data_IF_891225289235
#
_entry.id   IF_891225289235
#
_cell.length_a   1.000
_cell.length_b   1.000
_cell.length_c   1.000
_cell.angle_alpha   90.00
_cell.angle_beta   90.00
_cell.angle_gamma   90.00
#
_symmetry.space_group_name_H-M   'P 1'
#
loop_
_entity.id
_entity.type
_entity.pdbx_description
1 polymer ?
#
# COMPACT_ATOMS: atom_id res chain seq x y z
N UNK A 1 -2.54 18.63 -34.04
CA UNK A 1 -0.97 18.51 -33.63
C UNK A 1 -0.96 19.06 -32.61
N UNK A 2 0.35 18.06 -32.24
CA UNK A 2 0.76 18.50 -30.55
C UNK A 2 1.49 19.59 -30.64
N UNK A 3 1.18 20.46 -30.18
CA UNK A 3 2.33 21.41 -29.39
C UNK A 3 3.57 21.58 -29.28
N UNK A 4 4.49 22.28 -29.50
CA UNK A 4 5.68 22.15 -29.22
C UNK A 4 6.32 21.92 -27.84
N UNK A 5 5.34 22.55 -27.07
CA UNK A 5 5.31 22.77 -25.25
C UNK A 5 4.78 21.16 -24.85
N UNK A 6 3.85 20.46 -25.06
CA UNK A 6 3.37 18.81 -25.26
C UNK A 6 4.43 18.43 -25.61
N UNK A 7 5.38 18.35 -26.78
CA UNK A 7 6.74 17.41 -26.79
C UNK A 7 7.29 17.65 -26.42
N UNK A 8 8.18 18.78 -25.66
CA UNK A 8 9.04 18.50 -24.70
C UNK A 8 8.74 18.46 -22.97
N UNK A 9 7.36 18.12 -23.25
CA UNK A 9 6.94 17.83 -21.83
C UNK A 9 6.97 16.18 -21.86
N UNK A 10 7.08 15.27 -22.78
CA UNK A 10 6.68 13.94 -23.50
C UNK A 10 8.09 13.54 -23.22
N UNK A 11 9.23 14.59 -23.71
CA UNK A 11 10.36 14.50 -23.72
C UNK A 11 10.75 14.22 -22.11
N UNK A 12 10.66 15.32 -21.59
CA UNK A 12 11.50 15.29 -20.17
C UNK A 12 10.46 14.15 -19.12
N UNK A 13 9.39 13.72 -19.37
CA UNK A 13 8.54 12.26 -19.13
C UNK A 13 9.64 10.78 -19.29
N UNK A 14 9.95 10.91 -20.85
CA UNK A 14 10.44 9.55 -21.35
C UNK A 14 12.17 9.98 -20.63
N UNK A 15 12.70 10.74 -20.54
CA UNK A 15 14.29 11.05 -20.09
C UNK A 15 14.28 10.74 -18.27
N UNK A 16 12.79 11.21 -17.88
CA UNK A 16 12.48 10.79 -15.89
C UNK A 16 12.39 9.21 -15.89
N UNK A 17 11.63 8.50 -16.70
CA UNK A 17 11.12 6.97 -17.02
C UNK A 17 12.45 6.39 -17.22
N UNK A 18 13.92 6.85 -18.19
CA UNK A 18 15.12 6.58 -18.54
C UNK A 18 15.85 6.56 -17.26
N UNK A 19 15.81 7.44 -16.66
CA UNK A 19 16.78 7.55 -15.48
C UNK A 19 16.03 6.69 -14.35
N UNK A 20 15.04 6.19 -14.12
CA UNK A 20 14.70 5.70 -13.36
C UNK A 20 14.82 3.85 -13.59
N UNK A 21 14.68 3.71 -14.61
CA UNK A 21 15.26 2.21 -15.60
C UNK A 21 16.11 1.96 -15.32
N UNK A 22 17.63 2.60 -15.60
CA UNK A 22 19.17 2.74 -15.23
C UNK A 22 19.26 2.99 -13.94
N UNK A 23 18.61 3.87 -12.80
CA UNK A 23 19.29 4.63 -11.59
C UNK A 23 19.72 3.46 -10.52
N UNK A 24 20.55 3.69 -10.19
CA UNK A 24 21.49 2.90 -8.64
C UNK A 24 20.27 3.14 -7.78
N UNK A 25 20.56 2.13 -6.84
CA UNK A 25 19.39 2.38 -5.57
C UNK A 25 19.76 3.58 -5.05
N UNK A 26 21.07 4.62 -4.56
CA UNK A 26 21.20 5.73 -4.18
C UNK A 26 20.29 6.85 -5.59
N UNK A 27 19.87 7.23 -6.44
CA UNK A 27 19.58 7.53 -7.49
C UNK A 27 17.72 7.82 -7.31
N UNK A 28 17.66 5.90 -7.04
CA UNK A 28 16.09 5.79 -7.13
C UNK A 28 15.58 6.18 -5.63
N UNK A 29 16.67 6.43 -4.73
CA UNK A 29 15.74 6.85 -3.26
C UNK A 29 15.70 8.08 -3.51
N UNK A 30 16.50 8.80 -4.31
CA UNK A 30 16.25 10.31 -4.68
C UNK A 30 15.11 10.40 -5.62
N UNK A 31 15.25 10.36 -6.58
CA UNK A 31 13.90 10.53 -6.91
C UNK A 31 13.13 9.85 -6.72
N UNK A 32 12.57 9.09 -5.47
CA UNK A 32 11.14 8.90 -4.68
C UNK A 32 11.31 9.72 -3.31
N UNK A 33 11.98 10.18 -3.00
CA UNK A 33 11.86 11.59 -2.14
C UNK A 33 11.99 12.61 -2.45
N UNK A 34 11.96 13.17 -4.19
CA UNK A 34 11.49 14.15 -4.76
C UNK A 34 10.25 14.33 -5.12
N UNK A 35 9.91 12.41 -5.58
CA UNK A 35 8.47 12.71 -5.74
C UNK A 35 7.53 12.53 -4.88
N UNK A 36 7.58 12.28 -3.37
CA UNK A 36 6.67 12.42 -2.14
C UNK A 36 6.88 13.21 -1.95
N UNK A 37 7.85 14.39 -1.86
CA UNK A 37 7.82 16.04 -1.08
C UNK A 37 7.01 16.64 -2.29
N UNK A 38 6.75 16.26 -3.96
CA UNK A 38 6.38 16.96 -4.96
C UNK A 38 4.88 16.72 -4.71
N UNK A 39 4.68 15.41 -4.40
CA UNK A 39 3.35 15.19 -5.37
C UNK A 39 2.28 14.70 -3.82
N UNK A 40 2.81 14.83 -2.52
CA UNK A 40 1.84 14.57 -1.77
C UNK A 40 0.63 15.33 -1.81
N UNK A 41 -0.48 14.68 -1.25
CA UNK A 41 -1.76 15.50 -1.73
C UNK A 41 -2.69 15.98 -3.16
N UNK A 42 -1.66 15.43 -3.69
CA UNK A 42 -2.49 15.77 -5.35
C UNK A 42 -3.16 14.87 -5.86
N UNK A 43 -3.95 15.51 -7.42
CA UNK A 43 -5.42 15.18 -7.82
C UNK A 43 -5.02 14.05 -8.62
N UNK A 44 -5.83 13.50 -9.57
CA UNK A 44 -5.22 12.34 -10.42
C UNK A 44 -5.27 13.58 -11.66
N UNK A 45 -5.71 14.77 -11.87
CA UNK A 45 -5.32 15.56 -12.90
C UNK A 45 -4.00 16.49 -12.52
N UNK A 46 -3.76 16.67 -11.41
CA UNK A 46 -2.34 17.16 -11.46
C UNK A 46 -1.03 16.07 -11.60
N UNK A 47 -1.20 14.70 -11.21
CA UNK A 47 -0.46 14.20 -11.45
C UNK A 47 -0.19 13.70 -12.69
N UNK A 48 -1.48 13.62 -13.48
CA UNK A 48 -1.20 13.40 -15.10
C UNK A 48 -1.00 14.80 -15.58
N UNK A 49 -0.94 16.21 -15.44
CA UNK A 49 -0.04 17.30 -15.95
C UNK A 49 1.30 17.04 -15.59
N UNK A 50 1.78 16.90 -14.69
CA UNK A 50 3.19 16.73 -14.19
C UNK A 50 3.42 15.65 -14.92
N UNK A 51 2.78 14.45 -15.47
CA UNK A 51 3.48 13.76 -16.29
C UNK A 51 2.89 13.33 -17.25
N UNK A 52 2.62 14.09 -17.89
CA UNK A 52 2.32 14.41 -19.52
C UNK A 52 1.41 13.52 -20.27
N UNK A 53 0.44 13.14 -18.95
CA UNK A 53 -0.51 11.81 -19.26
C UNK A 53 -0.15 10.56 -19.04
N UNK A 54 1.07 10.44 -18.78
CA UNK A 54 1.93 8.81 -18.41
C UNK A 54 2.02 8.44 -17.17
N UNK A 55 1.76 9.45 -16.11
CA UNK A 55 1.77 8.75 -14.74
C UNK A 55 1.64 7.02 -14.65
N UNK A 56 0.71 6.48 -14.55
CA UNK A 56 0.57 4.86 -14.73
C UNK A 56 1.82 4.59 -15.45
N UNK A 57 2.46 5.05 -16.21
CA UNK A 57 3.70 4.55 -16.79
C UNK A 57 4.55 4.09 -15.58
N UNK A 58 5.13 5.23 -14.79
CA UNK A 58 5.66 5.45 -13.64
C UNK A 58 5.12 4.58 -12.40
N UNK A 59 3.75 4.21 -12.18
CA UNK A 59 3.24 3.57 -11.16
C UNK A 59 3.78 2.00 -11.97
N UNK A 60 3.46 1.72 -12.76
CA UNK A 60 3.35 0.23 -13.09
C UNK A 60 5.40 0.21 -12.96
N UNK A 61 6.15 1.09 -13.19
CA UNK A 61 7.63 1.12 -12.84
C UNK A 61 7.94 0.52 -10.98
N UNK A 62 7.18 1.74 -10.36
CA UNK A 62 7.02 1.49 -9.06
C UNK A 62 6.55 0.23 -8.18
N UNK A 63 6.11 -0.13 -9.28
CA UNK A 63 5.12 -1.88 -8.74
C UNK A 63 5.93 -2.85 -9.08
N UNK A 64 6.78 -2.90 -10.26
CA UNK A 64 7.62 -3.76 -10.95
C UNK A 64 8.82 -3.84 -9.85
N UNK A 65 9.69 -2.55 -9.18
CA UNK A 65 10.31 -2.74 -8.45
C UNK A 65 9.70 -2.91 -7.08
N UNK A 66 8.79 -3.04 -6.59
CA UNK A 66 8.22 -3.37 -5.14
C UNK A 66 8.87 -4.91 -5.26
N UNK A 67 7.84 -5.54 -6.05
CA UNK A 67 7.80 -7.16 -6.05
C UNK A 67 9.36 -7.45 -6.30
N UNK A 68 10.44 -6.38 -7.29
CA UNK A 68 11.94 -6.97 -6.81
C UNK A 68 12.51 -6.50 -5.46
N UNK A 69 12.51 -5.46 -4.91
CA UNK A 69 12.51 -5.11 -3.50
C UNK A 69 12.11 -5.78 -2.52
N UNK A 70 10.71 -6.29 -1.71
CA UNK A 70 10.88 -7.16 -1.18
C UNK A 70 10.78 -8.81 -1.14
N UNK A 71 11.35 -9.26 -2.38
CA UNK A 71 11.12 -10.78 -2.72
C UNK A 71 12.55 -11.17 -2.61
N UNK A 72 13.33 -10.16 -3.35
CA UNK A 72 15.07 -10.14 -3.41
C UNK A 72 15.98 -9.66 -2.63
N UNK A 73 16.03 -9.74 -1.05
CA UNK A 73 16.74 -8.98 -0.10
C UNK A 73 18.32 -8.91 -0.19
N UNK A 74 18.91 -9.91 -0.71
CA UNK A 74 20.50 -9.76 -1.14
C UNK A 74 20.93 -8.68 -2.24
N UNK A 75 20.22 -8.72 -3.00
CA UNK A 75 20.22 -7.72 -4.52
C UNK A 75 20.46 -6.25 -3.90
N UNK A 76 19.27 -6.20 -2.77
CA UNK A 76 18.76 -4.65 -2.34
C UNK A 76 18.92 -4.86 -1.45
N UNK A 77 19.59 -4.63 -0.69
CA UNK A 77 19.59 -3.53 0.98
C UNK A 77 17.76 -2.94 1.09
N UNK A 78 17.23 -3.29 1.54
CA UNK A 78 15.80 -3.14 1.95
C UNK A 78 15.67 -1.50 2.13
N UNK A 79 16.70 -0.46 2.03
CA UNK A 79 16.41 0.93 2.35
C UNK A 79 15.44 1.68 1.58
N UNK A 80 14.84 1.36 1.06
CA UNK A 80 13.54 2.35 0.16
C UNK A 80 12.35 1.41 0.20
N UNK A 81 12.15 0.56 0.54
CA UNK A 81 10.86 -0.09 0.10
C UNK A 81 9.49 0.94 1.29
N UNK A 82 10.00 1.38 2.34
CA UNK A 82 8.78 2.39 2.82
C UNK A 82 8.52 4.16 1.87
N UNK A 83 9.70 4.17 1.07
CA UNK A 83 9.76 5.33 -0.01
C UNK A 83 8.94 5.19 -0.96
N UNK A 84 8.91 3.46 -1.22
CA UNK A 84 7.92 3.00 -2.46
C UNK A 84 6.86 2.65 -2.23
N UNK A 85 6.57 2.47 -0.96
CA UNK A 85 4.81 2.16 -1.04
C UNK A 85 4.37 3.89 -0.84
N UNK A 86 4.84 4.52 0.06
CA UNK A 86 4.57 5.86 0.16
C UNK A 86 4.29 6.62 -1.29
N UNK A 87 5.33 6.09 -2.30
CA UNK A 87 5.00 6.51 -3.53
C UNK A 87 3.78 5.80 -4.46
N UNK A 88 3.61 5.37 -3.99
CA UNK A 88 2.52 4.08 -4.23
C UNK A 88 1.43 4.59 -3.39
N UNK A 89 1.18 5.08 -2.64
CA UNK A 89 0.09 5.90 -1.98
C UNK A 89 -0.16 7.12 -1.89
N UNK A 90 0.79 7.31 -2.76
CA UNK A 90 0.45 9.25 -3.27
C UNK A 90 -0.95 8.59 -4.64
N UNK A 91 -0.42 7.76 -5.23
CA UNK A 91 -1.22 7.22 -6.78
C UNK A 91 -2.57 6.68 -6.35
N UNK A 92 -2.45 5.48 -4.76
CA UNK A 92 -3.69 5.14 -4.90
C UNK A 92 -5.09 6.15 -3.80
N UNK A 93 -4.32 7.30 -3.10
CA UNK A 93 -5.17 8.21 -2.40
C UNK A 93 -5.50 9.99 -3.20
N UNK A 94 -4.61 9.85 -4.87
CA UNK A 94 -5.62 10.99 -5.81
C UNK A 94 -6.26 10.54 -5.85
N UNK A 95 -7.09 12.08 -5.57
CA UNK A 95 -8.57 12.31 -5.73
C UNK A 95 -9.10 11.95 -7.32
N UNK A 96 -10.11 11.32 -7.32
CA UNK A 96 -10.47 10.71 -8.81
C UNK A 96 -9.71 9.53 -9.42
N UNK A 97 -8.71 9.31 -8.78
CA UNK A 97 -7.42 8.45 -9.30
C UNK A 97 -8.10 6.69 -9.22
N UNK A 98 -9.38 6.28 -9.73
CA UNK A 98 -9.68 5.13 -9.73
C UNK A 98 -9.34 4.11 -10.70
N UNK A 99 -8.17 4.21 -11.67
CA UNK A 99 -7.42 3.94 -12.65
C UNK A 99 -6.50 3.34 -12.01
N UNK A 100 -5.66 4.34 -11.37
CA UNK A 100 -4.69 3.89 -10.60
C UNK A 100 -5.08 2.67 -9.50
N UNK A 101 -5.77 2.74 -8.78
CA UNK A 101 -6.08 1.98 -7.64
C UNK A 101 -6.72 0.10 -8.93
N UNK A 102 -7.35 0.97 -9.83
CA UNK A 102 -7.39 -0.87 -10.57
C UNK A 102 -6.29 -0.96 -10.92
N UNK A 103 -5.31 -0.72 -11.56
CA UNK A 103 -4.09 -1.17 -12.16
C UNK A 103 -3.26 -1.53 -11.77
N UNK A 104 -3.02 -1.04 -9.89
CA UNK A 104 -2.73 -1.40 -8.61
C UNK A 104 -3.33 -3.10 -8.49
N UNK A 105 -4.56 -3.18 -8.80
CA UNK A 105 -5.11 -4.20 -7.85
C UNK A 105 -4.72 -5.42 -9.10
N UNK A 106 -5.18 -5.50 -10.10
CA UNK A 106 -4.55 -6.14 -11.85
C UNK A 106 -3.38 -6.88 -11.74
N UNK A 107 -2.27 -6.28 -11.37
CA UNK A 107 -0.74 -6.62 -10.88
C UNK A 107 -0.79 -7.58 -9.73
N UNK A 108 -1.89 -7.59 -9.17
CA UNK A 108 -1.87 -8.59 -7.42
C UNK A 108 -1.73 -7.59 -6.77
N UNK A 109 -1.69 -6.21 -6.28
CA UNK A 109 -1.14 -5.47 -5.37
C UNK A 109 -1.71 -5.89 -3.82
N UNK A 110 -2.78 -6.10 -3.70
CA UNK A 110 -3.39 -6.88 -2.48
C UNK A 110 -2.82 -8.04 -1.72
N UNK A 111 -1.97 -9.07 -3.03
CA UNK A 111 -1.34 -9.93 -2.28
C UNK A 111 0.29 -10.00 -2.01
N UNK A 112 0.75 -8.51 -2.42
CA UNK A 112 2.21 -8.07 -2.11
C UNK A 112 2.12 -7.55 -1.14
N UNK A 113 0.85 -6.64 -0.41
CA UNK A 113 0.53 -5.65 0.49
C UNK A 113 0.88 -6.78 1.96
N UNK A 114 -0.31 -8.06 1.65
CA UNK A 114 -0.44 -9.01 2.56
C UNK A 114 0.97 -10.02 2.77
N UNK A 115 1.46 -9.46 1.61
CA UNK A 115 3.11 -11.02 1.88
C UNK A 115 4.34 -9.70 2.45
N UNK A 116 4.53 -8.89 2.37
CA UNK A 116 5.54 -7.93 2.92
C UNK A 116 4.36 -8.15 4.51
N UNK A 117 3.45 -8.20 5.31
CA UNK A 117 3.43 -8.37 6.49
C UNK A 117 3.81 -9.48 6.88
N UNK A 118 3.74 -10.54 6.25
CA UNK A 118 4.09 -11.60 6.58
C UNK A 118 5.87 -12.05 7.12
N UNK A 119 6.83 -11.15 6.28
CA UNK A 119 8.10 -10.77 6.41
C UNK A 119 8.80 -10.94 7.78
N UNK A 120 9.25 -11.36 7.88
CA UNK A 120 9.97 -11.88 9.16
C UNK A 120 11.64 -10.20 9.40
N UNK A 121 11.86 -10.80 8.17
CA UNK A 121 13.26 -9.67 7.59
C UNK A 121 12.99 -8.20 7.20
N UNK A 122 12.27 -8.06 7.36
CA UNK A 122 10.97 -6.89 6.94
C UNK A 122 10.85 -5.65 8.21
N UNK A 123 11.23 -4.35 8.39
CA UNK A 123 10.85 -3.96 9.20
C UNK A 123 9.40 -3.33 9.50
N UNK A 124 9.26 -3.26 10.99
CA UNK A 124 7.63 -2.58 11.23
C UNK A 124 7.67 -1.56 10.10
N UNK A 125 8.36 -0.48 10.01
CA UNK A 125 8.04 0.89 9.58
C UNK A 125 7.41 0.43 8.25
N UNK A 126 8.32 -0.28 7.16
CA UNK A 126 7.63 -0.94 5.82
C UNK A 126 6.32 -1.74 6.25
N UNK A 127 5.98 -2.08 6.80
CA UNK A 127 4.88 -3.18 7.26
C UNK A 127 3.84 -2.32 7.93
N UNK A 128 4.13 -1.35 8.19
CA UNK A 128 3.37 -0.37 8.36
C UNK A 128 2.53 0.43 7.41
N UNK A 129 3.32 0.68 6.60
CA UNK A 129 3.19 1.65 5.52
C UNK A 129 1.97 0.36 4.39
N UNK A 130 2.70 -0.95 4.38
CA UNK A 130 1.43 -2.09 3.69
C UNK A 130 0.26 -1.69 4.02
N UNK A 131 0.03 -1.40 5.19
CA UNK A 131 -1.16 -1.51 6.09
C UNK A 131 -1.96 0.04 5.57
N UNK A 132 -1.09 0.99 5.54
CA UNK A 132 -2.13 1.97 4.96
C UNK A 132 -2.35 2.04 4.02
N UNK A 133 -1.93 1.56 3.19
CA UNK A 133 -2.05 1.34 1.36
C UNK A 133 -3.16 0.21 1.47
N UNK A 134 -3.21 -1.14 2.48
CA UNK A 134 -4.20 -1.81 2.36
C UNK A 134 -5.41 -0.81 2.94
N UNK A 135 -5.34 0.04 3.83
CA UNK A 135 -6.37 0.84 4.05
C UNK A 135 -7.27 1.73 2.94
N UNK A 136 -5.99 2.42 2.39
CA UNK A 136 -6.71 3.05 1.03
C UNK A 136 -7.56 2.11 0.13
N UNK A 137 -6.58 0.83 0.13
CA UNK A 137 -8.07 -0.12 -0.97
C UNK A 137 -9.19 -0.14 -0.44
N UNK A 138 -9.36 -0.17 1.08
CA UNK A 138 -10.65 -0.50 1.58
C UNK A 138 -11.83 0.79 1.22
N UNK A 139 -11.07 1.87 1.23
CA UNK A 139 -11.65 3.21 1.21
C UNK A 139 -12.57 3.49 -0.22
N UNK A 140 -12.06 2.81 -1.08
CA UNK A 140 -12.70 2.40 -2.26
C UNK A 140 -13.74 2.38 -2.31
N UNK A 141 -14.16 1.34 -1.75
CA UNK A 141 -15.23 0.58 -1.42
C UNK A 141 -15.40 -0.92 -1.01
N UNK A 142 -16.54 -1.27 -0.73
CA UNK A 142 -17.13 -2.50 -0.10
C UNK A 142 -16.35 -4.00 -1.06
N UNK A 143 -16.52 -3.73 -2.30
CA UNK A 143 -15.75 -4.72 -3.23
C UNK A 143 -13.88 -4.81 -2.80
N UNK A 144 -13.63 -3.98 -2.84
CA UNK A 144 -12.11 -4.04 -2.24
C UNK A 144 -12.07 -4.18 -1.02
N UNK A 145 -12.49 -4.37 0.35
CA UNK A 145 -12.84 -4.59 1.44
C UNK A 145 -12.78 -6.27 1.28
N UNK A 146 -13.77 -6.89 0.40
CA UNK A 146 -13.79 -8.07 -0.04
C UNK A 146 -13.24 -8.79 -0.53
N UNK A 147 -12.19 -8.23 -1.75
CA UNK A 147 -10.88 -8.83 -2.62
C UNK A 147 -10.10 -9.09 -1.38
N UNK A 148 -10.04 -8.06 0.01
CA UNK A 148 -8.81 -8.23 0.98
C UNK A 148 -9.45 -9.50 1.59
N UNK A 149 -10.62 -9.40 2.19
CA UNK A 149 -10.87 -10.51 2.94
C UNK A 149 -10.68 -12.20 2.28
N UNK A 150 -11.15 -12.00 0.83
CA UNK A 150 -10.78 -12.94 0.11
C UNK A 150 -9.61 -13.57 -0.12
N UNK A 151 -8.42 -12.67 -0.28
CA UNK A 151 -6.82 -12.77 -0.74
C UNK A 151 -5.91 -13.08 1.03
N UNK A 152 -7.15 -13.35 2.10
CA UNK A 152 -6.84 -14.36 3.33
C UNK A 152 -5.68 -12.86 4.07
N UNK A 153 -6.63 -11.66 3.90
CA UNK A 153 -6.07 -10.52 4.48
C UNK A 153 -6.52 -10.51 6.16
N UNK A 154 -7.84 -11.23 6.29
CA UNK A 154 -8.14 -11.59 7.80
C UNK A 154 -6.98 -11.79 8.97
N UNK A 155 -6.89 -12.79 8.40
CA UNK A 155 -5.71 -13.79 8.64
C UNK A 155 -4.32 -12.59 8.66
N UNK A 156 -3.90 -12.80 7.75
CA UNK A 156 -2.31 -11.97 7.35
C UNK A 156 -2.54 -10.70 8.87
N UNK A 157 -3.81 -10.16 8.50
CA UNK A 157 -3.60 -9.25 9.61
C UNK A 157 -3.60 -9.25 10.65
N UNK A 158 -4.32 -10.56 11.39
CA UNK A 158 -4.63 -10.55 13.19
C UNK A 158 -3.08 -11.50 13.13
N UNK A 159 -2.62 -12.11 12.25
CA UNK A 159 -1.39 -12.67 12.61
C UNK A 159 -0.22 -11.19 12.73
N UNK A 160 -0.39 -9.91 12.12
CA UNK A 160 0.52 -9.17 12.12
C UNK A 160 0.40 -8.25 13.45
N UNK A 161 -0.72 -8.40 13.86
CA UNK A 161 -1.53 -7.35 15.23
C UNK A 161 -1.05 -8.10 16.41
N UNK A 162 -0.63 -9.78 16.31
CA UNK A 162 -0.09 -10.38 17.34
C UNK A 162 1.45 -10.14 17.39
N UNK A 163 1.87 -10.27 16.50
CA UNK A 163 3.42 -10.39 16.25
C UNK A 163 4.21 -8.44 16.23
N UNK A 164 3.26 -8.30 15.96
CA UNK A 164 4.16 -6.52 16.28
C UNK A 164 4.02 -6.03 17.61
N UNK A 165 4.99 -4.85 17.31
CA UNK A 165 5.58 -4.57 18.62
C UNK A 165 5.39 -3.10 18.46
N UNK A 166 5.16 -2.61 17.59
CA UNK A 166 5.00 -1.26 17.31
C UNK A 166 3.42 -0.52 17.34
N UNK A 167 3.08 -0.01 18.63
CA UNK A 167 1.77 0.45 19.03
C UNK A 167 1.21 1.14 18.06
N UNK A 168 1.68 1.79 17.00
CA UNK A 168 1.26 2.33 15.94
C UNK A 168 1.06 1.54 14.80
N UNK A 169 1.80 0.87 14.46
CA UNK A 169 1.42 -0.72 13.49
C UNK A 169 -0.09 -1.53 14.00
N UNK A 170 0.01 -1.79 15.46
CA UNK A 170 -1.10 -2.23 15.78
C UNK A 170 -2.42 -1.66 15.66
N UNK A 171 -2.51 -0.12 15.76
CA UNK A 171 -3.40 0.90 15.59
C UNK A 171 -4.15 0.58 14.19
N UNK A 172 -3.03 0.79 13.60
CA UNK A 172 -3.15 1.30 12.37
C UNK A 172 -4.26 0.04 11.45
N UNK A 173 -3.83 -1.49 12.11
CA UNK A 173 -4.18 -3.01 11.83
C UNK A 173 -5.55 -2.92 12.40
N UNK A 174 -5.66 -2.65 13.11
CA UNK A 174 -7.03 -2.73 14.55
C UNK A 174 -8.01 -2.02 13.67
N UNK A 175 -7.19 -0.63 12.85
CA UNK A 175 -8.69 -0.04 12.54
C UNK A 175 -9.12 -0.34 11.42
N UNK A 176 -8.30 -1.05 10.20
CA UNK A 176 -8.08 -2.10 9.03
C UNK A 176 -9.19 -2.96 9.22
N UNK A 177 -8.66 -3.70 10.35
CA UNK A 177 -9.89 -5.01 10.76
C UNK A 177 -11.77 -4.52 11.05
N UNK A 178 -10.84 -3.37 11.94
CA UNK A 178 -12.70 -2.76 12.26
C UNK A 178 -13.31 -2.43 10.65
N UNK A 179 -12.65 -1.51 9.76
CA UNK A 179 -13.41 -1.35 8.40
C UNK A 179 -13.48 -2.45 7.60
N UNK A 180 -13.12 -3.46 7.48
CA UNK A 180 -13.25 -4.84 7.06
C UNK A 180 -14.60 -5.47 7.69
N UNK A 181 -14.66 -5.54 8.89
CA UNK A 181 -15.94 -6.01 9.60
C UNK A 181 -17.06 -4.89 8.99
N UNK A 182 -17.15 -3.32 8.71
CA UNK A 182 -18.00 -2.32 9.09
C UNK A 182 -18.59 -2.29 7.49
N UNK A 183 -19.79 -2.92 7.10
CA UNK A 183 -20.75 -2.26 5.72
C UNK A 183 -20.09 -3.30 4.82
N UNK A 184 -19.65 -4.91 5.33
CA UNK A 184 -19.14 -5.68 4.50
C UNK A 184 -19.43 -6.84 5.28
N UNK A 185 -21.38 -6.88 5.21
CA UNK A 185 -21.69 -8.41 5.76
C UNK A 185 -21.23 -10.02 5.09
N UNK A 186 -20.89 -10.28 3.92
CA UNK A 186 -20.19 -10.91 3.24
C UNK A 186 -18.89 -11.49 3.99
N UNK A 187 -18.29 -10.90 4.47
CA UNK A 187 -17.09 -11.04 5.56
C UNK A 187 -16.71 -10.66 6.58
N UNK A 188 -17.95 -9.87 7.54
CA UNK A 188 -18.41 -9.63 8.92
C UNK A 188 -17.87 -10.71 9.53
N UNK A 189 -18.19 -11.79 9.34
CA UNK A 189 -18.51 -13.01 10.34
C UNK A 189 -16.83 -13.59 10.30
N UNK A 190 -15.85 -13.65 9.27
CA UNK A 190 -14.42 -13.70 8.88
C UNK A 190 -13.74 -13.19 9.91
N UNK A 191 -13.99 -11.56 9.88
CA UNK A 191 -13.32 -10.86 10.52
C UNK A 191 -13.64 -10.93 12.43
N UNK A 192 -14.46 -11.21 12.50
CA UNK A 192 -14.60 -11.64 13.70
C UNK A 192 -14.45 -12.88 14.01
N UNK A 193 -14.62 -13.73 13.68
CA UNK A 193 -13.65 -15.12 14.30
C UNK A 193 -12.42 -14.99 14.03
N UNK A 194 -11.96 -14.05 13.31
CA UNK A 194 -10.40 -13.35 13.00
C UNK A 194 -9.80 -12.85 14.75
N UNK A 195 -10.40 -12.24 15.18
CA UNK A 195 -10.46 -11.33 15.99
C UNK A 195 -10.32 -11.95 17.28
N UNK A 196 -11.93 -13.05 17.43
CA UNK A 196 -11.77 -13.50 18.73
C UNK A 196 -10.36 -14.52 18.51
N UNK A 197 -10.12 -15.53 17.04
CA UNK A 197 -9.04 -16.26 17.21
C UNK A 197 -7.70 -15.38 18.10
N UNK A 198 -8.05 -14.33 17.73
CA UNK A 198 -6.31 -13.21 18.51
C UNK A 198 -6.53 -13.56 20.32
N UNK A 199 -7.66 -13.71 20.95
CA UNK A 199 -7.91 -13.50 22.12
C UNK A 199 -6.74 -14.28 23.11
N UNK A 200 -6.01 -15.93 22.15
CA UNK A 200 -5.18 -16.09 23.31
C UNK A 200 -3.74 -15.64 22.93
N UNK A 201 -3.71 -14.73 21.91
CA UNK A 201 -2.86 -14.27 21.45
C UNK A 201 -1.77 -13.99 22.82
N UNK A 202 0.23 -14.07 22.92
CA UNK A 202 0.40 -13.56 24.34
C UNK A 202 0.71 -11.98 24.29
N UNK A 203 0.31 -10.96 23.19
CA UNK A 203 0.19 -10.07 23.65
C UNK A 203 -0.60 -9.41 23.78
N UNK A 204 -0.60 -8.48 25.35
CA UNK A 204 -1.80 -8.19 26.07
C UNK A 204 -2.68 -6.90 25.39
N UNK A 205 -2.04 -5.99 24.28
CA UNK A 205 -2.35 -4.69 23.54
C UNK A 205 -2.80 -5.48 22.70
N UNK A 206 -2.89 -6.43 21.54
CA UNK A 206 -3.30 -7.04 20.53
C UNK A 206 -4.70 -7.80 21.07
N UNK A 207 -4.87 -8.10 22.25
CA UNK A 207 -5.98 -9.09 22.66
C UNK A 207 -6.62 -7.66 23.05
N UNK A 208 -6.68 -6.51 23.72
CA UNK A 208 -7.13 -5.78 24.04
C UNK A 208 -7.99 -4.58 22.81
N UNK A 209 -6.84 -4.91 21.69
CA UNK A 209 -7.44 -4.02 19.85
C UNK A 209 -8.31 -4.85 19.61
N UNK A 210 -8.28 -6.30 19.72
CA UNK A 210 -9.21 -7.08 19.37
C UNK A 210 -10.42 -6.97 20.07
N UNK A 211 -10.48 -6.88 21.63
CA UNK A 211 -11.89 -6.67 22.29
C UNK A 211 -12.63 -5.61 21.82
N UNK A 212 -11.87 -4.73 21.48
CA UNK A 212 -12.15 -3.04 21.39
C UNK A 212 -13.11 -3.18 20.12
N UNK A 213 -12.16 -3.70 19.01
CA UNK A 213 -13.03 -3.85 17.60
C UNK A 213 -14.40 -5.28 17.71
N UNK A 214 -14.36 -6.19 18.95
CA UNK A 214 -15.22 -6.86 18.45
C UNK A 214 -16.87 -6.40 19.21
N UNK A 215 -16.39 -5.10 20.36
CA UNK A 215 -17.35 -4.40 20.56
C UNK A 215 -18.00 -3.83 20.11
N UNK A 216 -17.27 -3.27 19.36
CA UNK A 216 -18.20 -2.31 17.90
C UNK A 216 -18.28 -2.95 16.77
N UNK A 217 -18.03 -4.32 16.77
CA UNK A 217 -19.18 -5.25 15.54
C UNK A 217 -20.43 -5.48 16.03
N UNK A 218 -20.82 -5.75 17.22
CA UNK A 218 -21.79 -6.09 18.09
C UNK A 218 -23.17 -4.78 17.43
#
# INVERSE_FOLDING_TARGET
MISVREQEAIRKLVVFLQEWDSAQKVVRNHILDNFIRSNEGKTEPELELEFSQGASLFLARLTVWLRMTYLFPCYTYNTCLNKLLKSIGIFLSAASGHRYLTEFLEIGGVWILLEILRLNHLKEEDKRESVKLLQLITDGGRKYKELICESYGVQSLTEFLATSKSVEAQDDVQFLLDSLGRGNPKYQNQVYKGLVALLPCASPRAQQLALQTLRAMQ
#
